data_IF_379138950540
#
_entry.id   IF_379138950540
#
_cell.length_a   1.000
_cell.length_b   1.000
_cell.length_c   1.000
_cell.angle_alpha   90.00
_cell.angle_beta   90.00
_cell.angle_gamma   90.00
#
_symmetry.space_group_name_H-M   'P 1'
#
loop_
_entity.id
_entity.type
_entity.pdbx_description
1 polymer ?
#
# COMPACT_ATOMS: atom_id res chain seq x y z
N UNK A 1 19.01 -2.28 10.82
CA UNK A 1 17.34 -1.20 10.47
C UNK A 1 17.30 -0.40 12.27
N UNK A 2 16.83 1.21 11.65
CA UNK A 2 16.88 1.68 13.17
C UNK A 2 15.65 1.19 13.99
N UNK A 3 15.43 1.00 15.32
CA UNK A 3 14.68 0.72 16.18
C UNK A 3 13.98 2.00 16.41
N UNK A 4 12.25 1.62 16.39
CA UNK A 4 11.74 3.24 17.37
C UNK A 4 11.58 2.97 18.83
N UNK A 5 12.04 4.42 19.26
CA UNK A 5 11.68 4.34 20.87
C UNK A 5 10.30 3.56 21.20
N UNK A 6 10.38 2.93 22.20
CA UNK A 6 9.23 1.94 22.42
C UNK A 6 7.78 2.77 22.74
N UNK A 7 8.14 4.26 23.21
CA UNK A 7 7.10 5.22 23.82
C UNK A 7 6.21 5.97 22.43
N UNK A 8 7.44 6.34 21.36
CA UNK A 8 7.13 6.91 20.22
C UNK A 8 6.08 5.59 19.39
N UNK A 9 6.54 4.44 19.47
CA UNK A 9 6.34 3.44 18.69
C UNK A 9 4.63 3.09 19.03
N UNK A 10 4.29 3.00 20.35
CA UNK A 10 2.80 2.39 21.11
C UNK A 10 2.16 4.11 20.80
N UNK A 11 2.69 5.23 20.10
CA UNK A 11 2.06 6.35 19.80
C UNK A 11 1.35 6.01 18.58
N UNK A 12 2.25 5.82 17.93
CA UNK A 12 1.70 5.79 16.29
C UNK A 12 1.27 4.38 16.00
N UNK A 13 0.86 3.10 16.71
CA UNK A 13 -0.07 2.23 16.82
C UNK A 13 -1.54 2.59 17.06
N UNK A 14 -0.97 3.63 18.05
CA UNK A 14 -2.70 4.02 18.97
C UNK A 14 -3.45 5.17 17.79
N UNK A 15 -2.67 5.92 16.75
CA UNK A 15 -3.10 6.36 15.91
C UNK A 15 -3.44 5.60 14.67
N UNK A 16 -2.54 4.85 14.34
CA UNK A 16 -3.55 3.89 13.60
C UNK A 16 -4.44 2.58 13.82
N UNK A 17 -4.43 2.19 14.49
CA UNK A 17 -5.52 1.69 15.21
C UNK A 17 -6.98 2.82 15.46
N UNK A 18 -6.90 3.86 16.57
CA UNK A 18 -7.91 5.20 16.02
C UNK A 18 -8.56 5.25 14.49
N UNK A 19 -7.52 5.48 13.33
CA UNK A 19 -7.58 5.73 12.59
C UNK A 19 -8.17 4.51 11.39
N UNK A 20 -7.65 3.41 11.43
CA UNK A 20 -8.68 2.06 11.16
C UNK A 20 -10.08 2.41 11.57
N UNK A 21 -10.40 2.58 13.04
CA UNK A 21 -11.51 2.42 13.76
C UNK A 21 -12.35 3.85 12.74
N UNK A 22 -12.03 4.68 13.18
CA UNK A 22 -12.36 5.69 12.50
C UNK A 22 -12.82 5.35 10.80
N UNK A 23 -12.15 5.05 9.72
CA UNK A 23 -12.37 4.32 8.57
C UNK A 23 -13.62 3.31 8.60
N UNK A 24 -13.85 2.35 9.16
CA UNK A 24 -14.97 1.18 9.79
C UNK A 24 -15.95 2.02 10.19
N UNK A 25 -16.05 3.02 11.14
CA UNK A 25 -17.41 4.08 10.98
C UNK A 25 -17.40 5.25 9.70
N UNK A 26 -16.62 4.89 8.78
CA UNK A 26 -17.23 5.64 7.89
C UNK A 26 -17.13 7.11 8.23
N UNK A 27 -15.84 7.37 8.67
CA UNK A 27 -15.32 9.08 9.35
C UNK A 27 -14.33 9.19 8.50
N UNK A 28 -14.38 9.06 6.87
CA UNK A 28 -12.89 8.68 6.36
C UNK A 28 -12.23 9.78 6.33
N UNK A 29 -12.39 11.04 6.49
CA UNK A 29 -11.78 12.72 6.41
C UNK A 29 -10.65 12.64 8.26
N UNK A 30 -11.56 11.56 9.33
CA UNK A 30 -10.60 11.62 10.05
C UNK A 30 -9.44 10.53 10.54
N UNK A 31 -10.29 9.52 10.02
CA UNK A 31 -9.33 8.24 9.72
C UNK A 31 -7.76 8.86 9.03
N UNK A 32 -8.43 9.42 7.89
CA UNK A 32 -6.69 9.84 7.25
C UNK A 32 -5.88 10.90 8.12
N UNK A 33 -6.62 11.56 8.59
CA UNK A 33 -5.84 12.74 9.60
C UNK A 33 -5.15 11.96 11.16
N UNK A 34 -6.03 11.17 11.22
CA UNK A 34 -5.20 10.02 12.09
C UNK A 34 -4.02 9.55 11.51
N UNK A 35 -3.98 9.00 10.46
CA UNK A 35 -3.23 8.24 9.67
C UNK A 35 -2.02 9.20 9.21
N UNK A 36 -1.78 10.62 9.05
CA UNK A 36 -1.24 11.37 8.52
C UNK A 36 -0.16 11.98 10.09
N UNK A 37 -1.05 11.94 11.36
CA UNK A 37 -0.64 12.51 12.40
C UNK A 37 0.49 11.74 13.17
N UNK A 38 0.11 10.03 12.75
CA UNK A 38 1.33 8.74 12.60
C UNK A 38 2.44 9.04 12.17
N UNK A 39 2.07 9.20 10.74
CA UNK A 39 3.33 9.57 9.73
C UNK A 39 4.07 10.55 10.10
N UNK A 40 3.57 11.79 10.87
CA UNK A 40 4.47 12.92 11.04
C UNK A 40 5.08 12.43 12.20
N UNK A 41 5.03 11.51 13.19
CA UNK A 41 5.38 11.17 14.08
C UNK A 41 7.19 10.55 13.78
N UNK A 42 7.37 10.10 12.90
CA UNK A 42 8.35 9.34 12.46
C UNK A 42 9.56 10.04 12.18
N UNK A 43 10.56 9.92 12.66
CA UNK A 43 12.14 10.70 12.60
C UNK A 43 12.44 11.00 11.06
N UNK A 44 13.02 12.38 11.11
CA UNK A 44 13.18 12.49 9.68
C UNK A 44 15.31 11.82 9.37
N UNK A 45 15.42 11.17 8.38
CA UNK A 45 14.28 11.09 6.66
C UNK A 45 13.75 9.83 7.49
N UNK A 46 11.93 10.09 7.07
CA UNK A 46 11.50 8.93 7.14
C UNK A 46 11.54 7.69 6.39
N UNK A 47 12.22 7.65 5.84
CA UNK A 47 12.31 6.13 4.45
C UNK A 47 13.31 5.50 5.72
N UNK A 48 14.01 6.02 7.07
CA UNK A 48 14.81 4.99 7.54
C UNK A 48 14.06 4.35 8.30
N UNK A 49 12.56 4.35 8.26
CA UNK A 49 11.90 3.58 9.10
C UNK A 49 11.12 2.26 8.48
N UNK A 50 11.17 1.14 8.73
CA UNK A 50 10.26 0.12 8.39
C UNK A 50 9.05 0.72 8.98
N UNK A 51 8.50 1.01 9.87
CA UNK A 51 7.09 0.75 10.38
C UNK A 51 6.60 1.99 9.78
N UNK A 52 7.28 3.12 8.90
CA UNK A 52 6.73 3.80 7.93
C UNK A 52 6.16 3.26 6.88
N UNK A 53 6.56 2.37 6.54
CA UNK A 53 6.48 1.72 5.04
C UNK A 53 4.74 1.16 5.59
N UNK A 54 4.45 0.17 6.65
CA UNK A 54 3.59 -0.09 7.15
C UNK A 54 2.42 1.07 7.43
N UNK A 55 3.02 1.98 7.81
CA UNK A 55 1.80 3.12 7.94
C UNK A 55 1.14 4.18 6.76
N UNK A 56 2.05 3.91 5.18
CA UNK A 56 1.47 3.83 4.46
C UNK A 56 0.89 3.23 3.61
N UNK A 57 1.12 2.19 3.81
CA UNK A 57 -0.01 0.79 3.35
C UNK A 57 -0.97 0.47 3.85
N UNK A 58 -1.43 1.00 5.45
CA UNK A 58 -2.49 0.90 5.76
C UNK A 58 -3.59 2.22 4.79
N UNK A 59 -2.82 3.42 4.89
CA UNK A 59 -3.87 4.27 3.75
C UNK A 59 -3.56 3.94 2.78
N UNK A 60 -3.13 3.50 1.88
CA UNK A 60 -3.24 2.73 0.58
C UNK A 60 -4.88 1.91 0.59
N UNK A 61 -4.35 0.60 1.14
CA UNK A 61 -5.54 -0.33 0.97
C UNK A 61 -6.64 0.23 1.92
N UNK A 62 -6.85 1.04 2.48
CA UNK A 62 -8.20 1.66 2.41
C UNK A 62 -8.53 2.91 1.49
N UNK A 63 -7.82 3.12 0.72
CA UNK A 63 -7.83 4.01 -0.34
C UNK A 63 -8.13 3.40 -1.52
N UNK A 64 -7.58 2.41 -1.70
CA UNK A 64 -8.36 1.57 -2.57
C UNK A 64 -9.88 1.23 -2.57
N UNK A 65 -10.36 0.79 -0.99
CA UNK A 65 -11.54 0.48 -0.42
C UNK A 65 -12.39 1.29 -0.81
N UNK A 66 -12.14 2.62 -0.93
CA UNK A 66 -13.20 3.61 -1.12
C UNK A 66 -12.85 4.76 -2.82
N UNK A 67 -11.91 3.95 -3.53
CA UNK A 67 -11.58 4.14 -4.75
C UNK A 67 -11.30 5.73 -4.84
N UNK A 68 -10.09 6.08 -3.85
CA UNK A 68 -9.84 7.25 -3.73
C UNK A 68 -7.91 7.09 -4.48
N UNK A 69 -8.15 7.16 -5.72
CA UNK A 69 -7.16 6.37 -6.27
C UNK A 69 -5.76 7.91 -6.44
N UNK A 70 -5.96 9.33 -6.22
CA UNK A 70 -5.24 10.72 -6.03
C UNK A 70 -4.76 10.15 -4.90
N UNK A 71 -5.07 9.80 -3.60
CA UNK A 71 -4.61 9.73 -1.73
C UNK A 71 -4.03 8.25 -2.21
N UNK A 72 -4.06 7.02 -2.55
CA UNK A 72 -3.66 6.09 -3.04
C UNK A 72 -2.13 6.46 -3.76
N UNK A 73 -2.15 7.02 -4.57
CA UNK A 73 -0.84 7.43 -5.14
C UNK A 73 0.01 8.30 -4.42
N UNK A 74 -0.35 9.20 -3.76
CA UNK A 74 0.63 9.68 -2.72
C UNK A 74 1.13 8.95 -1.78
N UNK A 75 0.39 8.02 -1.33
CA UNK A 75 1.17 7.25 -0.44
C UNK A 75 1.80 5.75 -0.99
N UNK A 76 1.16 5.80 -2.23
CA UNK A 76 2.20 4.58 -2.61
C UNK A 76 3.66 5.08 -2.83
N UNK A 77 3.70 6.61 -3.48
CA UNK A 77 5.07 6.64 -3.45
C UNK A 77 6.07 7.21 -2.38
N UNK A 78 5.09 7.26 -0.94
CA UNK A 78 5.77 6.90 -0.38
C UNK A 78 6.28 5.10 0.25
N UNK A 79 5.65 4.55 -0.06
CA UNK A 79 5.95 3.25 0.27
C UNK A 79 7.16 2.73 -0.98
N UNK A 80 7.19 3.68 -1.81
CA UNK A 80 8.39 3.34 -3.14
C UNK A 80 9.64 3.83 -2.30
N UNK A 81 9.81 5.15 -1.94
CA UNK A 81 10.44 5.83 -1.13
C UNK A 81 11.06 4.99 0.21
N UNK A 82 9.83 4.40 1.07
CA UNK A 82 10.87 3.65 2.14
C UNK A 82 11.38 2.35 1.98
N UNK A 83 10.58 2.26 1.00
CA UNK A 83 11.44 0.61 0.30
C UNK A 83 12.83 0.76 -0.68
N UNK A 84 12.95 1.84 -1.68
CA UNK A 84 14.28 1.99 -1.92
C UNK A 84 15.17 1.82 -1.12
N UNK A 85 15.12 2.29 0.05
CA UNK A 85 16.14 2.84 0.88
C UNK A 85 16.44 1.77 1.88
N UNK A 86 15.63 1.00 2.06
CA UNK A 86 15.48 -0.14 3.27
C UNK A 86 15.55 -1.50 2.62
N UNK A 87 15.02 -1.30 1.43
CA UNK A 87 15.28 -2.96 0.60
C UNK A 87 14.55 -3.82 1.18
N UNK A 88 13.15 -3.41 1.55
CA UNK A 88 11.97 -4.65 2.29
C UNK A 88 11.75 -5.30 1.87
N UNK A 89 10.64 -5.53 0.81
CA UNK A 89 9.91 -6.17 -0.25
C UNK A 89 9.58 -5.62 -1.17
N UNK A 90 10.43 -6.17 -2.45
CA UNK A 90 10.16 -6.04 -3.97
C UNK A 90 9.12 -5.99 -4.53
N UNK A 91 9.10 -7.17 -4.27
CA UNK A 91 7.40 -7.67 -4.91
C UNK A 91 5.95 -7.59 -4.08
N UNK A 92 6.67 -7.79 -3.44
CA UNK A 92 5.56 -6.76 -1.74
C UNK A 92 4.90 -5.61 -2.62
N UNK A 93 5.88 -4.38 -2.70
CA UNK A 93 5.72 -3.40 -3.60
C UNK A 93 5.25 -3.52 -4.91
N UNK A 94 5.43 -4.29 -5.54
CA UNK A 94 5.40 -4.32 -6.99
C UNK A 94 3.63 -4.97 -6.99
N UNK A 95 3.28 -5.33 -6.42
CA UNK A 95 1.79 -6.20 -5.98
C UNK A 95 1.13 -4.78 -5.70
N UNK A 96 1.49 -3.87 -5.28
CA UNK A 96 0.34 -2.91 -4.81
C UNK A 96 0.61 -1.89 -6.35
N UNK A 97 1.53 -2.11 -6.75
CA UNK A 97 1.69 -0.84 -7.86
C UNK A 97 0.82 -1.60 -9.07
N UNK A 98 1.03 -3.15 -9.60
CA UNK A 98 0.11 -3.55 -10.06
C UNK A 98 -1.66 -3.48 -9.69
N UNK A 99 -1.57 -3.22 -8.56
CA UNK A 99 -3.25 -3.08 -8.04
C UNK A 99 -3.65 -1.63 -8.67
N UNK A 100 -2.61 -0.58 -7.91
CA UNK A 100 -2.84 0.63 -8.77
C UNK A 100 -3.47 1.11 -9.87
N UNK A 101 -2.33 0.33 -11.02
CA UNK A 101 -2.70 0.17 -12.50
C UNK A 101 -3.74 -0.35 -12.90
N UNK A 102 -4.12 -1.62 -12.16
CA UNK A 102 -5.18 -2.12 -12.24
C UNK A 102 -6.60 -1.04 -11.91
N UNK A 103 -7.13 -0.67 -11.05
CA UNK A 103 -7.96 -0.06 -10.29
C UNK A 103 -7.84 1.08 -11.33
N UNK A 104 -6.82 1.82 -12.08
CA UNK A 104 -6.66 3.21 -12.44
C UNK A 104 -7.11 2.39 -14.36
N UNK A 105 -6.85 1.48 -14.62
CA UNK A 105 -7.52 1.00 -15.89
C UNK A 105 -6.29 0.63 -16.57
N UNK A 106 -4.96 1.54 -16.28
CA UNK A 106 -3.62 0.93 -17.11
C UNK A 106 -3.37 -0.53 -16.74
N UNK A 107 -4.11 -1.33 -17.65
CA UNK A 107 -3.66 -2.84 -17.47
C UNK A 107 -2.99 -3.49 -18.08
N UNK A 108 -1.76 -2.42 -18.94
CA UNK A 108 -0.20 -3.00 -19.49
C UNK A 108 0.37 -2.86 -18.57
N UNK A 109 0.37 -1.72 -17.80
CA UNK A 109 1.36 -1.73 -16.59
C UNK A 109 1.14 -2.75 -15.27
N UNK A 110 -0.39 -2.67 -14.92
CA UNK A 110 -0.99 -3.40 -14.23
C UNK A 110 0.12 -4.67 -14.44
N UNK A 111 -0.27 -5.74 -15.62
CA UNK A 111 0.35 -6.61 -16.24
C UNK A 111 2.07 -7.30 -15.64
N UNK A 112 2.39 -5.57 -16.45
CA UNK A 112 4.30 -5.75 -16.17
C UNK A 112 4.28 -5.66 -15.04
N UNK A 113 3.95 -5.38 -13.90
CA UNK A 113 4.41 -5.43 -12.45
C UNK A 113 3.80 -6.85 -11.91
N UNK A 114 3.15 -7.40 -12.33
CA UNK A 114 2.80 -8.66 -11.87
C UNK A 114 3.86 -9.17 -12.33
N UNK A 115 3.92 -9.53 -13.60
CA UNK A 115 5.11 -10.33 -14.50
C UNK A 115 6.48 -10.18 -13.81
N UNK A 116 6.99 -9.10 -13.22
CA UNK A 116 7.78 -9.06 -12.52
C UNK A 116 7.92 -10.03 -11.15
N UNK A 117 6.74 -9.85 -10.55
CA UNK A 117 6.88 -10.39 -9.42
C UNK A 117 6.39 -12.24 -9.36
N UNK A 118 5.41 -12.16 -10.15
CA UNK A 118 4.56 -13.77 -9.74
C UNK A 118 5.93 -14.73 -10.02
N UNK A 119 6.61 -15.00 -10.89
CA UNK A 119 8.07 -15.71 -10.83
C UNK A 119 8.94 -15.72 -9.73
N UNK A 120 8.51 -15.27 -8.69
CA UNK A 120 9.75 -14.88 -7.52
C UNK A 120 8.76 -15.55 -6.42
N UNK A 121 7.53 -14.52 -6.32
CA UNK A 121 6.16 -14.89 -4.83
C UNK A 121 5.31 -15.57 -5.78
N UNK A 122 5.09 -16.78 -6.65
CA UNK A 122 4.29 -16.84 -7.13
C UNK A 122 3.18 -16.33 -6.77
N UNK A 123 1.73 -17.07 -6.61
CA UNK A 123 0.58 -16.50 -6.77
C UNK A 123 -0.43 -15.62 -4.77
N UNK A 124 1.04 -15.97 -4.08
CA UNK A 124 0.77 -15.75 -2.70
C UNK A 124 0.02 -13.89 -2.60
N UNK A 125 0.28 -13.49 -3.18
CA UNK A 125 -0.04 -11.80 -3.20
C UNK A 125 -1.35 -11.76 -3.17
N UNK A 126 -2.07 -12.68 -4.55
CA UNK A 126 -3.61 -12.79 -4.65
C UNK A 126 -4.24 -13.25 -4.47
N UNK A 127 -4.20 -13.79 -3.52
CA UNK A 127 -4.78 -15.07 -2.28
C UNK A 127 -5.54 -14.14 -1.34
N UNK A 128 -5.10 -13.11 -0.97
CA UNK A 128 -6.01 -12.56 -0.04
C UNK A 128 -6.73 -11.22 -0.56
N UNK A 129 -6.95 -11.30 -2.13
CA UNK A 129 -7.55 -10.02 -2.57
C UNK A 129 -8.07 -9.86 -3.40
N UNK A 130 -9.36 -9.26 -3.95
CA UNK A 130 -10.24 -9.53 -5.02
C UNK A 130 -9.84 -10.37 -6.66
N UNK A 131 -10.75 -11.43 -5.92
CA UNK A 131 -9.99 -12.35 -7.20
C UNK A 131 -10.52 -11.89 -8.61
N UNK A 132 -11.07 -10.37 -9.09
CA UNK A 132 -11.15 -10.23 -10.16
C UNK A 132 -8.98 -9.92 -10.45
N UNK A 133 -8.55 -9.57 -9.86
CA UNK A 133 -6.76 -9.39 -10.27
C UNK A 133 -6.54 -10.67 -10.24
N UNK A 134 -6.52 -12.00 -9.63
CA UNK A 134 -5.88 -13.10 -10.34
C UNK A 134 -6.60 -13.63 -11.72
N UNK A 135 -8.01 -13.28 -11.66
CA UNK A 135 -8.76 -13.60 -13.07
C UNK A 135 -7.77 -12.41 -14.43
N UNK A 136 -7.76 -11.40 -13.98
CA UNK A 136 -7.07 -10.28 -14.90
C UNK A 136 -5.63 -10.93 -15.33
N UNK A 137 -4.67 -11.43 -14.32
CA UNK A 137 -3.45 -11.93 -14.48
C UNK A 137 -3.50 -13.25 -15.27
N UNK A 138 -4.37 -14.32 -15.46
CA UNK A 138 -4.11 -14.95 -15.60
C UNK A 138 -5.28 -15.22 -17.39
N UNK A 139 -6.06 -14.19 -17.23
CA UNK A 139 -6.73 -13.86 -18.59
C UNK A 139 -6.73 -11.87 -19.05
N UNK A 140 -5.55 -11.66 -19.17
CA UNK A 140 -5.32 -9.95 -19.63
C UNK A 140 -6.19 -9.59 -21.06
N UNK A 141 -6.62 -10.44 -21.76
CA UNK A 141 -7.34 -10.66 -22.74
C UNK A 141 -8.63 -9.85 -22.41
N UNK A 142 -9.50 -10.56 -21.45
CA UNK A 142 -10.75 -9.61 -21.39
C UNK A 142 -10.65 -8.53 -20.78
N UNK A 143 -9.72 -7.72 -20.41
CA UNK A 143 -9.39 -6.41 -20.18
C UNK A 143 -8.73 -5.48 -20.79
N UNK A 144 -7.28 -6.02 -21.72
CA UNK A 144 -6.63 -5.33 -22.56
C UNK A 144 -7.27 -5.66 -23.52
N UNK A 145 -7.66 -4.63 -24.02
CA UNK A 145 -8.20 -4.64 -26.02
C UNK A 145 -7.72 -4.26 -26.78
N UNK A 146 -7.71 -4.83 -27.71
CA UNK A 146 -7.23 -4.83 -28.89
C UNK A 146 -7.50 -3.77 -29.80
#
# INVERSE_FOLDING_TARGET
MAVLDKKLQDEIDSLTEQAYEKFLNNEIEQSFKLYEQAWNLYPEPKENWNEAFNTARYIVDDCFKIRDFERAKKWLNNMIMVNNNLHLDDEYLGFYLGRYYFETGDYVKAKEEWDSIVPIAGYRYFESKDPKYLDFYRHPEKYIKN
#
